data_IF_379013013402
#
_entry.id   IF_379013013402
#
_cell.length_a   1.000
_cell.length_b   1.000
_cell.length_c   1.000
_cell.angle_alpha   90.00
_cell.angle_beta   90.00
_cell.angle_gamma   90.00
#
_symmetry.space_group_name_H-M   'P 1'
#
loop_
_entity.id
_entity.type
_entity.pdbx_description
1 polymer ?
#
# COMPACT_ATOMS: atom_id res chain seq x y z
N UNK A 1 20.62 -5.70 25.32
CA UNK A 1 20.70 -4.59 24.82
C UNK A 1 20.21 -4.50 23.42
N UNK A 2 19.16 -4.33 22.82
CA UNK A 2 18.42 -3.75 21.45
C UNK A 2 17.80 -2.77 21.75
N UNK A 3 17.89 -1.71 21.70
CA UNK A 3 16.96 -0.71 21.41
C UNK A 3 15.84 -0.31 20.54
N UNK A 4 14.15 -0.92 21.11
CA UNK A 4 13.57 -0.81 20.23
C UNK A 4 11.79 -0.04 20.15
N UNK A 5 12.72 1.56 20.21
CA UNK A 5 11.66 2.30 20.20
C UNK A 5 11.84 3.57 18.88
N UNK A 6 11.83 2.89 17.65
CA UNK A 6 12.24 3.90 16.74
C UNK A 6 11.49 3.37 14.99
N UNK A 7 10.36 2.70 15.42
CA UNK A 7 9.49 2.22 14.41
C UNK A 7 8.84 3.09 13.70
N UNK A 8 9.36 4.29 13.12
CA UNK A 8 8.95 4.89 12.01
C UNK A 8 10.14 5.56 11.33
N UNK A 9 11.09 5.33 11.70
CA UNK A 9 12.24 5.63 10.35
C UNK A 9 12.38 4.59 9.27
N UNK A 10 12.04 5.11 8.14
CA UNK A 10 12.42 4.20 6.81
C UNK A 10 13.75 3.67 7.03
N UNK A 11 14.03 2.91 6.82
CA UNK A 11 15.73 2.41 6.81
C UNK A 11 16.07 1.97 5.03
N UNK A 12 16.77 2.56 4.27
CA UNK A 12 17.02 2.05 3.00
C UNK A 12 17.46 0.78 2.97
N UNK A 13 16.71 -0.14 2.09
CA UNK A 13 16.75 -1.67 1.39
C UNK A 13 17.81 -1.75 0.41
N UNK A 14 18.75 -2.47 0.18
CA UNK A 14 19.44 -2.82 -0.74
C UNK A 14 18.31 -3.69 -1.58
N UNK A 15 18.12 -2.92 -3.03
CA UNK A 15 17.04 -3.39 -4.24
C UNK A 15 17.89 -4.57 -4.92
N UNK A 16 18.78 -4.42 -4.94
CA UNK A 16 19.69 -5.54 -5.99
C UNK A 16 19.43 -6.56 -4.84
N UNK A 17 20.09 -6.82 -4.11
CA UNK A 17 20.07 -8.19 -2.95
C UNK A 17 19.01 -8.62 -2.60
N UNK A 18 17.96 -8.06 -2.40
CA UNK A 18 16.50 -7.78 -2.65
C UNK A 18 15.85 -8.62 -3.15
N UNK A 19 15.88 -8.37 -4.57
CA UNK A 19 15.71 -9.03 -6.21
C UNK A 19 16.15 -10.09 -6.47
N UNK A 20 17.09 -10.36 -5.99
CA UNK A 20 18.49 -11.42 -6.60
C UNK A 20 17.50 -12.78 -5.18
N UNK A 21 17.56 -12.39 -3.97
CA UNK A 21 16.75 -13.39 -3.45
C UNK A 21 15.15 -13.70 -3.63
N UNK A 22 14.54 -12.44 -4.07
CA UNK A 22 13.06 -12.91 -4.52
C UNK A 22 13.29 -13.73 -5.80
N UNK A 23 14.34 -13.45 -7.06
CA UNK A 23 14.33 -14.65 -7.98
C UNK A 23 14.97 -15.94 -7.75
N UNK A 24 15.43 -15.99 -6.41
CA UNK A 24 16.09 -17.14 -6.42
C UNK A 24 14.82 -18.26 -5.32
N UNK A 25 13.83 -17.33 -4.63
CA UNK A 25 12.83 -18.05 -4.33
C UNK A 25 11.85 -18.59 -5.07
N UNK A 26 11.41 -17.76 -5.52
CA UNK A 26 10.76 -17.64 -6.83
C UNK A 26 10.76 -18.51 -7.76
N UNK A 27 12.14 -18.58 -8.51
CA UNK A 27 12.70 -19.36 -9.47
C UNK A 27 13.10 -20.82 -8.95
N UNK A 28 12.88 -20.84 -7.45
CA UNK A 28 12.71 -22.40 -7.00
C UNK A 28 11.73 -23.01 -6.74
N UNK A 29 10.40 -22.19 -6.81
CA UNK A 29 9.17 -22.34 -6.82
C UNK A 29 8.78 -22.79 -8.51
N UNK A 30 9.29 -22.40 -9.24
CA UNK A 30 8.92 -22.20 -10.46
C UNK A 30 9.93 -23.87 -11.30
N UNK A 31 10.94 -24.02 -10.51
CA UNK A 31 11.79 -25.54 -10.74
C UNK A 31 10.51 -26.85 -10.46
N UNK A 32 9.90 -26.32 -8.65
CA UNK A 32 9.29 -27.57 -7.97
C UNK A 32 8.18 -27.63 -9.46
N UNK A 33 7.51 -26.35 -9.88
CA UNK A 33 6.20 -26.41 -10.72
C UNK A 33 6.65 -27.11 -12.02
N UNK A 34 7.61 -26.57 -12.28
CA UNK A 34 8.13 -27.50 -13.54
C UNK A 34 8.78 -28.71 -13.61
N UNK A 35 9.24 -29.03 -12.72
CA UNK A 35 9.26 -30.83 -12.38
C UNK A 35 8.12 -31.69 -11.40
N UNK A 36 7.14 -31.14 -11.36
CA UNK A 36 5.78 -31.49 -10.99
C UNK A 36 5.35 -32.03 -11.90
N UNK A 37 5.33 -30.90 -13.10
CA UNK A 37 4.48 -30.89 -14.28
C UNK A 37 5.28 -31.90 -15.28
N UNK A 38 6.22 -32.13 -15.24
CA UNK A 38 7.24 -33.03 -15.73
C UNK A 38 6.56 -34.68 -15.40
N UNK A 39 6.92 -34.69 -14.14
CA UNK A 39 6.57 -35.67 -13.32
C UNK A 39 4.71 -36.09 -13.99
N UNK A 40 4.06 -35.64 -13.83
CA UNK A 40 2.70 -35.98 -14.28
C UNK A 40 2.35 -35.96 -16.12
N UNK A 41 3.60 -36.33 -16.67
CA UNK A 41 3.50 -36.36 -18.24
C UNK A 41 3.50 -38.22 -18.29
N UNK A 42 2.14 -38.14 -19.23
CA UNK A 42 2.14 -39.97 -19.54
C UNK A 42 3.00 -40.25 -20.74
N UNK A 43 3.87 -39.44 -20.85
CA UNK A 43 5.08 -39.97 -21.85
C UNK A 43 6.52 -40.14 -21.09
N UNK A 44 7.47 -40.93 -21.71
CA UNK A 44 8.68 -41.09 -21.11
C UNK A 44 9.29 -39.75 -21.74
N UNK A 45 9.51 -39.37 -20.40
CA UNK A 45 10.33 -38.21 -20.39
C UNK A 45 12.04 -38.18 -19.29
N UNK A 46 12.96 -37.33 -20.07
CA UNK A 46 13.84 -37.90 -19.59
C UNK A 46 14.09 -36.45 -18.59
N UNK A 47 15.34 -36.42 -17.58
CA UNK A 47 15.53 -35.35 -16.05
C UNK A 47 15.58 -34.23 -16.84
N UNK A 48 16.13 -34.13 -18.26
CA UNK A 48 16.74 -33.09 -18.87
C UNK A 48 15.37 -32.33 -19.60
N UNK A 49 14.07 -33.23 -19.47
CA UNK A 49 13.10 -32.45 -20.05
C UNK A 49 12.68 -31.37 -19.22
N UNK A 50 12.88 -31.24 -17.86
CA UNK A 50 12.51 -30.20 -16.54
C UNK A 50 13.08 -28.69 -17.19
N UNK A 51 14.59 -28.66 -17.67
CA UNK A 51 15.29 -27.42 -18.00
C UNK A 51 14.95 -27.04 -19.34
N UNK A 52 14.55 -28.40 -20.27
CA UNK A 52 14.60 -27.63 -21.76
C UNK A 52 13.18 -27.59 -22.35
N UNK A 53 12.00 -27.96 -21.74
CA UNK A 53 10.67 -27.25 -22.00
C UNK A 53 10.01 -26.97 -20.83
N UNK A 54 10.49 -27.40 -19.41
CA UNK A 54 10.27 -25.79 -18.19
C UNK A 54 11.26 -25.01 -18.13
N UNK A 55 12.50 -24.63 -18.56
CA UNK A 55 12.87 -23.24 -18.74
C UNK A 55 11.88 -22.28 -18.65
N UNK A 56 11.21 -22.03 -19.41
CA UNK A 56 10.59 -21.14 -19.58
C UNK A 56 9.91 -20.96 -18.32
N UNK A 57 8.98 -21.64 -17.86
CA UNK A 57 8.17 -21.81 -16.47
C UNK A 57 9.27 -21.09 -15.35
N UNK A 58 10.32 -21.82 -15.15
CA UNK A 58 11.20 -21.71 -13.85
C UNK A 58 11.90 -20.40 -13.99
N UNK A 59 12.04 -19.71 -15.38
CA UNK A 59 12.60 -18.15 -15.84
C UNK A 59 11.52 -17.13 -15.51
N UNK A 60 9.96 -17.29 -15.93
CA UNK A 60 9.15 -16.48 -15.67
C UNK A 60 8.84 -16.61 -14.18
N UNK A 61 8.56 -17.01 -13.28
CA UNK A 61 9.07 -17.32 -11.78
C UNK A 61 9.90 -16.48 -11.29
N UNK A 62 11.00 -16.93 -11.78
CA UNK A 62 12.26 -15.98 -11.30
C UNK A 62 12.56 -14.69 -11.60
N UNK A 63 11.94 -14.12 -12.79
CA UNK A 63 11.67 -13.02 -13.42
C UNK A 63 10.36 -12.63 -12.25
N UNK A 64 9.48 -13.07 -12.49
CA UNK A 64 7.81 -12.33 -11.47
C UNK A 64 8.51 -12.03 -10.16
N UNK A 65 9.32 -12.64 -9.36
CA UNK A 65 9.57 -12.94 -7.97
C UNK A 65 11.34 -11.68 -7.72
N UNK A 66 12.00 -11.76 -8.91
CA UNK A 66 13.05 -10.32 -8.51
C UNK A 66 12.25 -9.61 -8.52
N UNK A 67 11.66 -9.29 -10.23
CA UNK A 67 11.23 -7.83 -10.29
C UNK A 67 10.35 -7.48 -9.41
N UNK A 68 9.31 -8.05 -8.97
CA UNK A 68 8.41 -7.95 -7.93
C UNK A 68 9.00 -7.06 -6.26
N UNK A 69 10.28 -8.07 -5.66
CA UNK A 69 11.06 -7.52 -4.94
C UNK A 69 11.51 -6.55 -5.24
N UNK A 70 12.24 -6.27 -6.41
CA UNK A 70 13.26 -5.00 -6.74
C UNK A 70 12.41 -3.62 -7.11
N UNK A 71 10.85 -3.92 -7.46
CA UNK A 71 10.64 -2.80 -7.60
C UNK A 71 9.67 -2.14 -6.53
N UNK A 72 9.35 -3.09 -5.10
CA UNK A 72 8.51 -2.92 -3.84
C UNK A 72 9.94 -1.85 -3.05
N UNK A 73 11.30 -2.27 -3.36
CA UNK A 73 12.31 -1.61 -2.61
C UNK A 73 12.74 -0.55 -3.11
N UNK A 74 12.54 -0.50 -4.86
CA UNK A 74 12.80 0.98 -5.37
C UNK A 74 11.81 1.67 -5.10
N UNK A 75 10.68 1.55 -4.84
CA UNK A 75 9.50 2.55 -4.74
C UNK A 75 9.32 2.69 -3.07
N UNK A 76 10.00 1.52 -1.93
CA UNK A 76 10.44 1.89 -0.42
C UNK A 76 11.53 3.11 -0.67
N UNK A 77 11.93 2.95 -1.13
CA UNK A 77 13.34 4.20 -1.16
C UNK A 77 13.37 5.31 -1.54
N UNK A 78 12.71 5.53 -2.48
CA UNK A 78 12.13 6.81 -3.74
C UNK A 78 11.21 7.80 -2.53
N UNK A 79 10.20 7.36 -1.67
CA UNK A 79 9.33 7.45 -0.92
C UNK A 79 9.69 7.63 0.20
N UNK A 80 10.68 7.17 0.85
CA UNK A 80 10.88 6.68 2.05
C UNK A 80 10.23 6.44 3.26
N UNK A 81 9.30 5.69 2.54
CA UNK A 81 8.24 4.78 3.13
C UNK A 81 7.75 3.18 3.16
N UNK A 82 7.39 2.58 4.11
CA UNK A 82 7.03 1.19 3.96
C UNK A 82 5.08 1.26 3.86
N UNK A 83 4.84 1.19 2.61
CA UNK A 83 3.15 1.19 2.36
C UNK A 83 2.60 0.20 1.55
N UNK A 84 1.32 -0.71 1.82
CA UNK A 84 1.15 -1.21 0.54
C UNK A 84 0.91 -0.64 -1.06
N UNK A 85 1.25 0.64 -1.39
CA UNK A 85 1.74 0.84 -2.34
C UNK A 85 2.88 0.53 -2.85
N UNK A 86 4.02 0.23 -1.86
CA UNK A 86 5.35 -0.58 -2.58
C UNK A 86 5.15 -1.85 -3.14
N UNK A 87 4.19 -2.85 -2.30
CA UNK A 87 3.68 -3.98 -2.42
C UNK A 87 2.62 -4.05 -3.84
N UNK A 88 2.03 -3.27 -4.04
CA UNK A 88 1.17 -3.16 -5.25
C UNK A 88 1.46 -2.66 -6.68
N UNK A 89 2.50 -1.63 -6.29
CA UNK A 89 3.97 -1.27 -7.35
C UNK A 89 4.45 -2.46 -8.03
N UNK A 90 5.37 -3.44 -6.87
CA UNK A 90 5.46 -4.53 -6.92
C UNK A 90 5.07 -5.10 -7.89
N UNK A 91 3.70 -6.01 -7.16
CA UNK A 91 2.42 -6.75 -7.89
C UNK A 91 2.47 -6.64 -8.91
N UNK A 92 2.10 -5.38 -9.65
CA UNK A 92 1.61 -5.12 -10.99
C UNK A 92 3.39 -5.22 -12.16
N UNK A 93 4.62 -4.99 -11.87
CA UNK A 93 4.86 -5.12 -12.38
C UNK A 93 6.33 -6.73 -12.28
N UNK A 94 5.89 -7.24 -11.53
CA UNK A 94 6.11 -8.70 -11.54
C UNK A 94 4.74 -9.93 -11.88
N UNK A 95 3.81 -9.11 -11.90
CA UNK A 95 3.44 -10.24 -12.29
C UNK A 95 2.51 -9.76 -14.14
N UNK A 96 2.91 -8.39 -14.25
CA UNK A 96 3.02 -8.17 -16.09
C UNK A 96 3.78 -9.12 -16.55
N UNK A 97 4.74 -9.44 -16.04
CA UNK A 97 5.97 -10.87 -16.49
C UNK A 97 5.71 -11.94 -16.74
N UNK A 98 4.65 -12.76 -16.16
CA UNK A 98 3.75 -13.65 -16.67
C UNK A 98 2.89 -13.46 -17.82
N UNK A 99 2.57 -12.37 -17.91
CA UNK A 99 2.21 -11.65 -19.15
C UNK A 99 2.70 -11.43 -20.26
N UNK A 100 3.78 -11.42 -20.45
CA UNK A 100 4.98 -11.20 -21.21
C UNK A 100 5.10 -12.05 -22.02
N UNK A 101 4.72 -13.38 -22.08
CA UNK A 101 4.88 -15.03 -22.76
C UNK A 101 3.73 -14.48 -24.09
N UNK A 102 2.89 -14.20 -23.81
CA UNK A 102 1.83 -13.69 -24.39
C UNK A 102 2.21 -13.20 -25.25
N UNK A 103 2.74 -11.95 -25.33
CA UNK A 103 3.46 -10.36 -26.17
C UNK A 103 2.34 -9.60 -27.29
N UNK A 104 0.91 -9.65 -26.26
CA UNK A 104 -0.09 -9.00 -26.14
C UNK A 104 -0.31 -7.88 -24.81
N UNK A 105 -0.29 -6.30 -25.37
CA UNK A 105 -0.32 -5.41 -24.12
C UNK A 105 -1.81 -5.66 -23.22
N UNK A 106 -3.06 -5.83 -23.71
CA UNK A 106 -3.79 -5.99 -22.81
C UNK A 106 -3.59 -7.26 -21.76
N UNK A 107 -3.25 -8.55 -22.36
CA UNK A 107 -2.76 -9.58 -21.65
C UNK A 107 -1.88 -9.00 -20.36
N UNK A 108 -0.37 -8.18 -20.78
CA UNK A 108 0.69 -7.89 -19.80
C UNK A 108 -0.20 -7.07 -18.92
N UNK A 109 -1.18 -6.18 -19.18
CA UNK A 109 -1.65 -5.33 -17.79
C UNK A 109 -2.60 -6.21 -17.54
N UNK A 110 -3.95 -6.44 -18.10
CA UNK A 110 -4.31 -7.39 -17.55
C UNK A 110 -4.03 -8.44 -16.20
N UNK A 111 -3.15 -9.13 -16.52
CA UNK A 111 -2.02 -9.40 -15.30
C UNK A 111 -1.41 -8.76 -14.52
N UNK A 112 -0.85 -7.62 -14.92
CA UNK A 112 -0.33 -6.84 -13.78
C UNK A 112 -1.38 -6.16 -13.34
N UNK A 113 -2.39 -5.92 -13.75
CA UNK A 113 -3.44 -5.08 -12.69
C UNK A 113 -4.12 -6.04 -11.86
N UNK A 114 -4.67 -7.52 -12.28
CA UNK A 114 -4.84 -8.18 -11.18
C UNK A 114 -3.93 -8.68 -10.07
N UNK A 115 -2.53 -8.82 -10.50
CA UNK A 115 -1.60 -9.35 -9.67
C UNK A 115 -1.33 -7.75 -8.24
N UNK A 116 -1.40 -6.51 -9.05
CA UNK A 116 -1.46 -5.35 -8.43
C UNK A 116 -2.36 -5.32 -7.14
N UNK A 117 -3.67 -5.06 -7.74
CA UNK A 117 -5.20 -5.34 -6.82
C UNK A 117 -4.84 -6.46 -5.76
N UNK A 118 -4.93 -7.41 -6.30
CA UNK A 118 -4.52 -8.53 -5.10
C UNK A 118 -3.68 -8.38 -4.54
N UNK A 119 -2.47 -8.36 -4.46
CA UNK A 119 -1.48 -8.00 -3.21
C UNK A 119 -1.70 -6.68 -2.78
N UNK A 120 -1.91 -5.34 -3.57
CA UNK A 120 -2.05 -4.58 -2.76
C UNK A 120 -3.04 -4.48 -1.84
N UNK A 121 -3.83 -4.86 -2.09
CA UNK A 121 -5.46 -5.74 -1.18
C UNK A 121 -5.07 -6.32 0.15
N UNK A 122 -3.81 -7.28 -0.24
CA UNK A 122 -3.28 -8.38 0.90
C UNK A 122 -2.44 -7.20 1.76
N UNK A 123 -1.80 -6.60 1.45
CA UNK A 123 -0.50 -5.67 2.29
C UNK A 123 -1.86 -4.51 2.77
N UNK A 124 -2.23 -3.72 2.05
CA UNK A 124 -3.18 -3.37 3.15
C UNK A 124 -3.90 -3.91 4.24
N UNK A 125 -4.45 -4.92 4.11
CA UNK A 125 -5.23 -5.70 5.07
C UNK A 125 -4.20 -6.07 5.87
N UNK A 126 -3.22 -5.92 5.87
CA UNK A 126 -1.67 -6.09 7.53
C UNK A 126 -0.71 -6.80 6.76
N UNK A 127 -1.07 -8.27 5.46
CA UNK A 127 0.09 -8.42 5.12
C UNK A 127 0.11 -10.07 5.50
N UNK A 128 -1.02 -10.45 6.48
CA UNK A 128 -0.77 -11.82 7.21
C UNK A 128 -1.92 -12.52 7.22
N UNK A 129 -2.00 -13.94 7.07
CA UNK A 129 -3.48 -14.61 6.91
C UNK A 129 -3.47 -15.13 8.22
N UNK A 130 -2.67 -15.17 9.11
CA UNK A 130 -2.83 -16.17 10.47
C UNK A 130 -3.67 -14.80 11.48
N UNK A 131 -3.49 -13.81 11.70
CA UNK A 131 -4.33 -12.39 11.95
C UNK A 131 -2.81 -11.81 12.51
N UNK A 132 -3.78 -10.19 12.92
CA UNK A 132 -2.35 -9.25 13.47
C UNK A 132 -1.87 -9.95 14.82
N UNK A 133 -0.61 -10.27 14.48
CA UNK A 133 -0.19 -10.41 15.59
C UNK A 133 -0.08 -9.16 17.27
N UNK A 134 -0.47 -9.14 17.78
CA UNK A 134 -0.89 -8.45 19.06
C UNK A 134 0.32 -8.13 19.27
N UNK A 135 1.03 -6.85 19.63
CA UNK A 135 2.05 -6.17 20.32
C UNK A 135 2.00 -6.59 21.26
N UNK A 136 2.80 -7.28 22.12
CA UNK A 136 2.65 -7.74 23.84
C UNK A 136 2.88 -6.03 24.38
N UNK A 137 3.23 -5.02 23.82
CA UNK A 137 4.36 -4.11 24.60
C UNK A 137 3.06 -2.63 24.37
N UNK A 138 1.92 -2.83 23.68
CA UNK A 138 0.62 -1.68 23.76
C UNK A 138 -0.39 -2.37 24.86
N UNK A 139 -0.41 -1.58 25.91
CA UNK A 139 -1.81 -2.04 26.75
C UNK A 139 -2.59 -1.89 26.16
N UNK A 140 -3.48 -2.57 26.67
CA UNK A 140 -4.96 -3.79 26.27
C UNK A 140 -5.70 -2.40 26.99
N UNK A 141 -5.36 -1.89 27.83
CA UNK A 141 -6.02 -0.81 28.63
C UNK A 141 -6.97 0.15 27.67
N UNK A 142 -5.39 0.94 27.22
CA UNK A 142 -5.18 1.93 26.39
C UNK A 142 -6.18 1.87 25.14
N UNK A 143 -5.87 0.87 24.28
CA UNK A 143 -6.46 0.52 23.07
C UNK A 143 -7.89 0.46 23.20
N UNK A 144 -8.55 -0.28 24.51
CA UNK A 144 -9.99 -0.93 24.86
C UNK A 144 -10.48 0.90 25.47
N UNK A 145 -10.05 1.33 25.73
CA UNK A 145 -10.08 2.44 26.04
C UNK A 145 -10.73 3.97 24.98
N UNK A 146 -9.23 3.48 24.12
CA UNK A 146 -9.95 4.62 22.48
C UNK A 146 -10.65 3.65 21.61
N UNK A 147 -10.93 2.63 21.96
CA UNK A 147 -12.23 2.00 20.93
C UNK A 147 -13.90 2.69 21.64
N UNK A 148 -13.56 2.74 23.10
CA UNK A 148 -14.63 3.02 23.51
C UNK A 148 -15.55 4.55 23.84
N UNK A 149 -14.14 5.35 23.85
CA UNK A 149 -13.87 6.78 23.45
C UNK A 149 -14.45 7.05 22.01
N UNK A 150 -14.13 6.58 21.30
CA UNK A 150 -14.72 6.51 19.53
C UNK A 150 -16.17 6.84 19.12
N UNK A 151 -17.07 6.73 20.66
CA UNK A 151 -18.33 6.86 20.19
C UNK A 151 -18.26 8.68 20.51
N UNK A 152 -17.43 9.46 20.99
CA UNK A 152 -17.93 10.69 21.03
C UNK A 152 -16.16 11.63 21.02
N UNK A 153 -15.66 11.68 19.65
CA UNK A 153 -14.26 12.41 19.39
C UNK A 153 -14.19 14.00 19.48
N UNK A 154 -13.53 14.51 19.76
CA UNK A 154 -13.55 16.04 19.92
C UNK A 154 -13.36 16.57 18.62
N UNK A 155 -14.13 18.13 18.73
CA UNK A 155 -14.64 18.68 17.21
C UNK A 155 -12.97 19.07 16.95
N UNK A 156 -11.93 19.42 17.39
CA UNK A 156 -10.69 19.36 17.09
C UNK A 156 -9.75 18.45 16.31
N UNK A 157 -9.99 17.36 16.72
CA UNK A 157 -9.37 16.27 16.30
C UNK A 157 -9.96 15.94 14.87
N UNK A 158 -11.82 16.16 14.54
CA UNK A 158 -12.18 16.17 13.06
C UNK A 158 -11.90 17.25 12.48
N UNK A 159 -11.52 18.26 12.97
CA UNK A 159 -11.06 19.09 12.94
C UNK A 159 -9.64 19.42 11.43
N UNK A 160 -8.92 18.85 12.69
CA UNK A 160 -7.28 18.40 12.25
C UNK A 160 -7.29 17.11 10.65
N UNK A 161 -8.74 15.99 10.78
CA UNK A 161 -8.66 15.05 9.76
C UNK A 161 -9.26 15.71 8.54
N UNK A 162 -10.41 15.93 9.04
CA UNK A 162 -11.50 16.01 7.93
C UNK A 162 -11.33 18.06 7.05
N UNK A 163 -10.66 18.57 8.02
CA UNK A 163 -10.72 20.21 7.82
C UNK A 163 -11.76 20.75 7.53
N UNK A 164 -11.93 22.12 7.73
CA UNK A 164 -12.75 23.02 7.92
C UNK A 164 -14.08 22.92 6.59
N UNK A 165 -15.24 23.08 6.74
CA UNK A 165 -16.27 23.23 5.27
C UNK A 165 -17.15 21.68 4.88
N UNK A 166 -17.79 21.61 4.40
CA UNK A 166 -18.49 20.70 3.83
C UNK A 166 -19.87 20.24 5.40
N UNK A 167 -19.79 20.93 6.06
CA UNK A 167 -21.03 20.59 6.97
C UNK A 167 -20.47 20.89 8.49
N UNK A 168 -19.67 20.64 8.33
CA UNK A 168 -18.23 20.67 9.37
C UNK A 168 -18.08 22.47 10.12
N UNK A 169 -18.55 22.99 11.07
CA UNK A 169 -18.89 24.04 11.61
C UNK A 169 -18.44 24.29 12.89
N UNK A 170 -16.87 24.80 12.94
CA UNK A 170 -16.49 25.11 14.32
C UNK A 170 -16.97 26.39 14.96
N UNK A 171 -17.00 26.63 16.00
CA UNK A 171 -17.06 28.17 16.48
C UNK A 171 -15.83 28.78 16.11
N UNK A 172 -16.70 30.77 15.85
CA UNK A 172 -15.53 31.42 14.98
C UNK A 172 -15.19 30.98 13.74
N UNK A 173 -16.29 29.96 12.67
CA UNK A 173 -15.80 29.72 11.03
C UNK A 173 -16.47 30.86 10.84
N UNK A 174 -17.56 31.91 10.92
CA UNK A 174 -17.48 32.94 10.57
C UNK A 174 -16.60 33.82 9.71
N UNK A 175 -15.97 34.14 11.11
CA UNK A 175 -14.87 35.20 11.09
C UNK A 175 -13.28 34.35 10.64
N UNK A 176 -13.43 33.16 10.10
CA UNK A 176 -12.26 32.33 9.85
C UNK A 176 -12.72 32.17 8.07
N UNK A 177 -13.86 32.47 7.63
CA UNK A 177 -14.53 32.47 6.74
C UNK A 177 -14.49 33.57 5.62
N UNK A 178 -14.60 35.07 6.97
CA UNK A 178 -14.59 36.12 5.85
C UNK A 178 -13.02 36.51 6.01
N UNK A 179 -12.06 36.34 6.94
CA UNK A 179 -10.69 36.51 6.49
C UNK A 179 -10.51 35.64 4.90
N UNK A 180 -10.20 34.35 4.78
CA UNK A 180 -10.46 34.04 3.67
C UNK A 180 -11.06 34.56 2.23
N UNK A 181 -12.08 35.07 2.36
CA UNK A 181 -12.83 35.76 1.40
C UNK A 181 -12.31 36.83 1.16
N UNK A 182 -12.09 37.72 2.14
CA UNK A 182 -11.15 39.20 2.28
C UNK A 182 -9.73 39.02 1.57
N UNK A 183 -8.84 38.09 1.73
CA UNK A 183 -7.72 37.71 1.28
C UNK A 183 -7.92 37.10 -0.04
N UNK A 184 -8.69 36.23 -0.21
CA UNK A 184 -8.58 35.34 -2.06
C UNK A 184 -9.77 36.23 -2.89
N UNK A 185 -10.70 37.00 -2.61
CA UNK A 185 -11.08 37.60 -3.38
C UNK A 185 -11.66 39.44 -3.29
N UNK A 186 -11.23 40.35 -1.60
CA UNK A 186 -10.94 41.56 -1.39
C UNK A 186 -12.77 42.01 -1.42
N UNK A 187 -13.63 40.69 -0.77
CA UNK A 187 -15.05 41.32 -0.40
C UNK A 187 -15.12 40.85 0.63
N UNK A 188 -15.30 42.06 1.46
CA UNK A 188 -15.84 42.41 2.53
C UNK A 188 -17.28 42.47 3.19
N UNK A 189 -17.32 40.93 3.71
CA UNK A 189 -18.71 40.19 3.95
C UNK A 189 -19.42 40.74 5.65
N UNK A 190 -19.70 41.70 5.42
CA UNK A 190 -20.43 42.41 7.15
C UNK A 190 -21.24 41.16 7.49
N UNK A 191 -20.94 41.22 8.79
CA UNK A 191 -22.06 40.19 9.37
C UNK A 191 -23.35 41.43 9.38
N UNK A 192 -24.23 40.47 9.28
CA UNK A 192 -25.70 40.83 9.37
C UNK A 192 -26.07 40.60 10.60
N UNK A 193 -26.14 41.74 11.33
CA UNK A 193 -26.75 41.91 13.09
C UNK A 193 -27.99 41.35 13.54
N UNK A 194 -27.78 39.72 14.01
CA UNK A 194 -29.34 39.74 14.24
C UNK A 194 -29.41 40.12 15.96
N UNK A 195 -28.98 41.03 16.38
CA UNK A 195 -29.17 41.64 17.59
C UNK A 195 -30.30 43.01 17.17
N UNK A 196 -31.36 43.10 17.37
CA UNK A 196 -32.16 43.91 17.63
C UNK A 196 -31.74 45.73 18.15
N UNK A 197 -30.77 45.44 18.85
CA UNK A 197 -29.96 46.71 19.85
C UNK A 197 -28.89 46.78 19.76
N UNK A 198 -28.61 47.00 18.50
CA UNK A 198 -27.59 48.11 17.93
C UNK A 198 -27.54 48.87 16.56
N UNK A 199 -27.71 49.91 16.65
CA UNK A 199 -28.25 50.95 15.52
C UNK A 199 -26.92 50.99 15.12
N UNK A 200 -27.21 50.10 13.62
CA UNK A 200 -26.00 50.70 12.54
C UNK A 200 -26.10 51.91 11.65
N UNK A 201 -24.85 52.46 12.04
CA UNK A 201 -24.77 53.79 10.88
C UNK A 201 -24.57 53.19 9.60
#
# INVERSE_FOLDING_TARGET
>A
MAPQEDDTVFRPKDAIKSSLSGAVYSGGAGLLISSLRTSMKKNNVGSMHVFTHGGATIISFAFAGGIYKFAQQASANLRQKEDAWNHAIGAFLGGSVMGLRSLRFPVILGFGALAGATVGTFAFTGGTLWGYKRDPNVDEYERKEAMRLNRRRPIEETLAEVGEGRGIYPPGYQERRRARLLEKYGVEVKPVSADPNVASP
#
